data_IF_187315593187
#
_entry.id   IF_187315593187
#
_cell.length_a   1.000
_cell.length_b   1.000
_cell.length_c   1.000
_cell.angle_alpha   90.00
_cell.angle_beta   90.00
_cell.angle_gamma   90.00
#
_symmetry.space_group_name_H-M   'P 1'
#
loop_
_entity.id
_entity.type
_entity.pdbx_description
1 polymer ?
#
# COMPACT_ATOMS: atom_id res chain seq x y z
N UNK A 1 18.04 28.82 -29.97
CA UNK A 1 18.04 27.37 -30.59
C UNK A 1 17.67 25.90 -30.07
N UNK A 2 15.92 25.92 -29.96
CA UNK A 2 16.09 24.13 -28.30
C UNK A 2 16.63 23.32 -29.49
N UNK A 3 17.25 22.62 -29.37
CA UNK A 3 16.89 21.06 -29.71
C UNK A 3 16.02 20.47 -29.45
N UNK A 4 15.48 20.20 -30.62
CA UNK A 4 14.48 19.28 -30.59
C UNK A 4 14.78 17.59 -30.51
N UNK A 5 14.13 17.57 -29.15
CA UNK A 5 13.90 16.68 -28.46
C UNK A 5 13.31 15.82 -29.19
N UNK A 6 13.82 14.68 -29.93
CA UNK A 6 13.34 13.27 -30.99
C UNK A 6 12.09 12.74 -29.79
N UNK A 7 11.13 12.49 -30.29
CA UNK A 7 10.51 11.54 -29.84
C UNK A 7 10.99 9.94 -29.43
N UNK A 8 9.91 9.20 -28.75
CA UNK A 8 10.71 7.94 -28.50
C UNK A 8 10.39 7.10 -29.18
N UNK A 9 11.46 5.85 -29.94
CA UNK A 9 10.60 4.79 -31.03
C UNK A 9 9.12 4.50 -30.94
N UNK A 10 8.94 4.60 -29.94
CA UNK A 10 7.85 4.04 -30.27
C UNK A 10 6.65 4.85 -29.60
N UNK A 11 6.82 6.27 -29.28
CA UNK A 11 5.72 7.20 -29.60
C UNK A 11 4.50 7.54 -29.98
N UNK A 12 3.37 7.51 -30.17
CA UNK A 12 2.23 7.71 -30.58
C UNK A 12 2.03 9.21 -30.64
N UNK A 13 1.95 9.73 -31.59
CA UNK A 13 2.07 11.08 -32.61
C UNK A 13 0.16 11.75 -32.50
N UNK A 14 -0.22 10.78 -31.88
CA UNK A 14 -1.52 11.39 -32.05
C UNK A 14 -1.88 11.07 -30.50
N UNK A 15 -3.33 11.80 -29.82
CA UNK A 15 -3.29 13.32 -30.19
C UNK A 15 -2.87 14.28 -30.35
N UNK A 16 -1.77 13.74 -29.59
CA UNK A 16 -0.93 15.37 -29.28
C UNK A 16 0.29 14.85 -29.56
N UNK A 17 1.30 16.09 -29.80
CA UNK A 17 2.87 15.57 -30.26
C UNK A 17 3.71 15.73 -29.35
N UNK A 18 4.49 14.80 -29.11
CA UNK A 18 6.23 15.03 -27.78
C UNK A 18 6.09 15.96 -27.61
N UNK A 19 5.82 16.00 -25.96
CA UNK A 19 6.49 17.49 -25.52
C UNK A 19 5.41 18.44 -26.14
N UNK A 20 4.50 18.19 -26.39
CA UNK A 20 3.32 19.41 -26.60
C UNK A 20 2.51 20.09 -25.13
N UNK A 21 2.74 21.04 -25.18
CA UNK A 21 2.04 21.60 -23.99
C UNK A 21 0.52 21.92 -23.73
N UNK A 22 -0.35 21.02 -22.77
CA UNK A 22 -1.23 21.50 -23.39
C UNK A 22 -1.99 22.09 -22.08
N UNK A 23 -3.38 23.15 -21.44
CA UNK A 23 -3.58 23.63 -20.42
C UNK A 23 -5.02 22.80 -20.18
N UNK A 24 -5.48 22.75 -19.29
CA UNK A 24 -6.30 21.85 -18.78
C UNK A 24 -6.92 21.69 -17.28
N UNK A 25 -8.11 21.98 -17.21
CA UNK A 25 -8.63 21.67 -15.82
C UNK A 25 -8.42 20.19 -15.10
N UNK A 26 -8.29 19.96 -13.79
CA UNK A 26 -7.80 18.62 -12.92
C UNK A 26 -9.37 18.30 -12.12
N UNK A 27 -9.94 17.57 -13.07
CA UNK A 27 -11.34 16.99 -12.17
C UNK A 27 -11.25 16.30 -10.56
N UNK A 28 -10.59 15.00 -11.17
CA UNK A 28 -10.43 14.29 -9.42
C UNK A 28 -8.73 13.64 -9.97
N UNK A 29 -8.71 13.19 -8.95
CA UNK A 29 -7.46 11.79 -8.97
C UNK A 29 -7.56 10.58 -9.36
N UNK A 30 -6.55 9.57 -9.94
CA UNK A 30 -6.49 8.41 -9.83
C UNK A 30 -6.33 7.56 -9.08
N UNK A 31 -6.07 6.47 -9.08
CA UNK A 31 -6.01 5.24 -8.04
C UNK A 31 -4.44 5.38 -7.72
N UNK A 32 -3.93 6.19 -9.19
CA UNK A 32 -2.38 6.34 -9.06
C UNK A 32 -1.90 7.55 -8.17
N UNK A 33 -2.81 8.48 -7.59
CA UNK A 33 -2.63 9.52 -7.27
C UNK A 33 -2.26 10.36 -8.61
N UNK A 34 -2.47 10.00 -9.41
CA UNK A 34 -2.15 11.03 -10.39
C UNK A 34 -3.51 12.21 -10.42
N UNK A 35 -3.37 13.89 -10.81
CA UNK A 35 -4.62 14.01 -11.74
C UNK A 35 -5.05 13.60 -12.86
N UNK A 36 -6.54 13.71 -12.95
CA UNK A 36 -7.49 13.39 -14.08
C UNK A 36 -8.00 14.75 -14.57
N UNK A 37 -7.28 15.05 -16.08
CA UNK A 37 -7.92 16.30 -16.70
C UNK A 37 -8.82 15.47 -18.01
N UNK A 38 -9.66 16.38 -18.77
CA UNK A 38 -10.77 16.15 -19.74
C UNK A 38 -10.47 17.12 -20.84
N UNK A 39 -10.00 16.73 -21.67
CA UNK A 39 -10.06 17.37 -23.32
C UNK A 39 -10.83 16.88 -23.82
N UNK A 40 -11.93 17.87 -24.82
CA UNK A 40 -12.82 17.63 -25.80
C UNK A 40 -11.74 17.39 -27.63
N UNK A 41 -11.44 16.49 -27.71
CA UNK A 41 -10.91 16.62 -29.19
C UNK A 41 -11.91 16.59 -30.52
N UNK A 42 -11.93 17.45 -31.10
CA UNK A 42 -12.42 18.00 -32.36
C UNK A 42 -11.25 17.84 -33.35
N UNK A 43 -11.54 16.93 -34.42
CA UNK A 43 -10.17 16.36 -35.51
C UNK A 43 -10.84 16.05 -36.82
N UNK A 44 -10.15 15.92 -37.57
CA UNK A 44 -10.05 14.60 -38.84
C UNK A 44 -9.93 13.06 -38.81
N UNK A 45 -9.09 13.16 -37.53
CA UNK A 45 -8.68 12.22 -37.21
C UNK A 45 -9.64 11.51 -35.68
N UNK A 46 -11.30 11.57 -36.05
CA UNK A 46 -11.86 11.35 -35.53
C UNK A 46 -13.01 11.12 -36.28
N UNK A 47 -12.83 9.45 -36.60
CA UNK A 47 -14.00 9.00 -37.79
C UNK A 47 -15.38 8.54 -36.43
N UNK A 48 -15.40 9.32 -35.21
CA UNK A 48 -16.07 8.84 -34.04
C UNK A 48 -16.67 10.08 -33.53
N UNK A 49 -16.91 11.30 -33.97
CA UNK A 49 -17.11 12.51 -33.50
C UNK A 49 -16.31 13.24 -32.25
N UNK A 50 -16.65 13.80 -31.73
CA UNK A 50 -16.23 14.62 -30.59
C UNK A 50 -16.14 13.25 -29.38
N UNK A 51 -14.55 13.35 -28.72
CA UNK A 51 -13.92 12.39 -28.22
C UNK A 51 -13.15 13.01 -26.80
N UNK A 52 -14.43 12.93 -25.80
CA UNK A 52 -13.47 13.07 -24.14
C UNK A 52 -12.49 12.52 -24.16
N UNK A 53 -10.90 13.08 -24.75
CA UNK A 53 -9.85 12.54 -24.00
C UNK A 53 -9.25 12.76 -22.46
N UNK A 54 -8.72 11.69 -22.11
CA UNK A 54 -8.36 11.64 -20.60
C UNK A 54 -6.74 12.23 -20.60
N UNK A 55 -6.69 13.04 -19.88
CA UNK A 55 -4.84 13.29 -19.61
C UNK A 55 -4.58 13.11 -17.96
N UNK A 56 -3.48 11.65 -17.76
CA UNK A 56 -3.13 12.06 -16.28
C UNK A 56 -1.90 12.64 -16.01
N UNK A 57 -2.03 13.72 -15.15
CA UNK A 57 -1.01 14.96 -14.36
C UNK A 57 -0.50 14.55 -13.50
N UNK A 58 0.73 13.62 -13.03
CA UNK A 58 0.84 13.36 -11.85
C UNK A 58 0.92 14.70 -10.61
N UNK A 59 1.03 15.00 -9.45
CA UNK A 59 1.25 16.06 -8.94
C UNK A 59 0.13 17.42 -8.83
N UNK A 60 -0.64 17.29 -9.88
CA UNK A 60 -1.98 18.14 -9.79
C UNK A 60 -3.07 17.60 -8.93
N UNK A 61 -3.95 18.80 -8.68
CA UNK A 61 -5.00 17.79 -7.60
C UNK A 61 -6.48 18.78 -8.51
N UNK A 62 -7.79 18.26 -8.07
CA UNK A 62 -8.57 18.42 -8.48
C UNK A 62 -9.18 19.91 -8.01
N UNK A 63 -9.78 20.58 -9.16
CA UNK A 63 -10.07 22.00 -9.24
C UNK A 63 -8.86 23.07 -9.73
N UNK A 64 -7.77 22.46 -9.88
CA UNK A 64 -6.86 22.99 -10.32
C UNK A 64 -6.57 23.17 -12.40
N UNK A 65 -6.66 24.32 -12.75
CA UNK A 65 -5.74 24.57 -13.91
C UNK A 65 -4.18 24.27 -14.15
N UNK A 66 -3.96 23.35 -14.88
CA UNK A 66 -2.75 23.07 -15.17
C UNK A 66 -1.94 23.33 -16.57
N UNK A 67 -0.86 24.01 -16.58
CA UNK A 67 -0.01 23.58 -18.12
C UNK A 67 0.80 22.22 -17.80
N UNK A 68 0.42 21.21 -18.74
CA UNK A 68 0.97 19.85 -18.50
C UNK A 68 1.54 19.29 -20.21
N UNK A 69 3.00 18.79 -20.03
CA UNK A 69 4.10 18.26 -20.96
C UNK A 69 3.45 16.78 -21.51
N UNK A 70 2.72 16.82 -22.52
CA UNK A 70 2.57 14.94 -22.91
C UNK A 70 4.14 14.16 -23.34
N UNK A 71 3.64 13.36 -22.47
CA UNK A 71 5.46 12.44 -23.03
C UNK A 71 4.57 10.98 -23.83
N UNK A 72 3.66 10.56 -23.30
CA UNK A 72 3.37 9.35 -23.84
C UNK A 72 1.61 9.59 -24.31
N UNK A 73 1.29 9.25 -25.59
CA UNK A 73 -0.21 8.59 -25.42
C UNK A 73 -0.66 7.19 -25.63
N UNK A 74 -1.76 6.83 -25.15
CA UNK A 74 -2.12 5.44 -25.51
C UNK A 74 -3.54 5.51 -26.24
N UNK A 75 -3.96 4.16 -26.56
CA UNK A 75 -5.63 4.12 -27.04
C UNK A 75 -6.49 5.08 -26.43
N UNK A 76 -6.28 5.57 -25.25
CA UNK A 76 -7.89 6.67 -24.46
C UNK A 76 -7.19 7.65 -24.09
N UNK A 77 -5.97 7.73 -23.46
CA UNK A 77 -5.42 8.70 -22.41
C UNK A 77 -4.49 8.98 -23.04
N UNK A 78 -3.50 9.98 -22.34
CA UNK A 78 -2.41 10.69 -21.97
C UNK A 78 -1.99 10.71 -20.99
N UNK A 79 -0.17 10.27 -21.04
CA UNK A 79 0.34 10.64 -19.66
C UNK A 79 1.10 12.08 -19.60
N UNK A 80 1.46 13.00 -18.87
CA UNK A 80 2.09 14.25 -19.26
C UNK A 80 2.70 14.46 -17.89
N UNK A 81 3.56 15.26 -17.56
CA UNK A 81 4.18 15.75 -16.57
C UNK A 81 3.63 17.07 -16.18
N UNK A 82 3.77 17.40 -15.08
CA UNK A 82 2.96 18.50 -14.97
C UNK A 82 4.37 19.96 -15.01
N UNK A 83 3.80 20.83 -15.93
CA UNK A 83 5.05 22.14 -15.84
C UNK A 83 4.68 23.05 -14.89
N UNK A 84 3.59 23.77 -14.99
CA UNK A 84 2.99 24.75 -13.37
C UNK A 84 1.37 24.67 -13.51
N UNK A 85 1.37 25.04 -12.27
CA UNK A 85 -0.02 25.14 -11.58
C UNK A 85 -0.61 26.74 -11.91
N UNK A 86 -1.23 26.85 -12.91
CA UNK A 86 -1.82 28.15 -13.34
C UNK A 86 -2.82 28.63 -12.16
N UNK A 87 -3.92 27.99 -11.56
CA UNK A 87 -4.65 28.19 -10.78
C UNK A 87 -5.09 26.65 -9.44
N UNK A 88 -4.34 27.01 -8.75
CA UNK A 88 -4.44 26.41 -7.10
C UNK A 88 -5.35 26.38 -6.90
N UNK A 89 -5.64 24.59 -5.95
CA UNK A 89 -6.76 24.55 -5.34
C UNK A 89 -6.01 24.77 -4.28
N UNK A 90 -7.40 25.50 -3.30
CA UNK A 90 -7.51 25.57 -1.87
C UNK A 90 -7.07 24.47 -0.82
N UNK A 91 -7.15 23.40 -1.36
CA UNK A 91 -6.23 22.31 -0.55
C UNK A 91 -4.58 22.13 -1.10
N UNK A 92 -4.29 22.80 -1.75
CA UNK A 92 -2.77 23.21 -2.01
C UNK A 92 -2.12 23.10 -0.88
N UNK A 93 -1.16 22.29 -0.62
CA UNK A 93 0.02 22.29 0.52
C UNK A 93 1.50 22.29 0.13
N UNK A 94 2.26 23.30 0.55
CA UNK A 94 4.03 22.89 0.68
C UNK A 94 4.39 21.66 0.60
N UNK A 95 5.14 20.89 -0.40
CA UNK A 95 5.51 19.51 0.58
C UNK A 95 6.32 19.67 1.22
N UNK A 96 6.91 18.94 2.58
CA UNK A 96 7.89 18.94 3.33
C UNK A 96 9.38 18.64 2.54
N UNK A 97 8.98 17.48 2.29
CA UNK A 97 9.89 16.89 1.30
C UNK A 97 10.86 17.53 0.30
N UNK A 98 11.87 17.93 -0.01
CA UNK A 98 12.48 19.02 -1.30
C UNK A 98 12.84 18.04 -2.43
N UNK A 99 12.69 16.28 -1.82
CA UNK A 99 12.43 15.38 -3.53
C UNK A 99 11.28 15.59 -3.82
N UNK A 100 10.13 16.24 -3.18
CA UNK A 100 9.05 15.64 -3.74
C UNK A 100 8.87 16.07 -5.20
N UNK A 101 7.99 14.93 -5.40
CA UNK A 101 7.73 15.44 -7.80
C UNK A 101 8.49 14.42 -8.17
N UNK A 102 9.80 13.92 -7.36
CA UNK A 102 11.16 13.90 -7.78
C UNK A 102 11.54 11.62 -7.42
N UNK A 103 11.34 11.46 -6.23
CA UNK A 103 10.74 10.73 -5.66
C UNK A 103 10.00 9.92 -5.28
N UNK A 104 10.11 8.75 -6.24
CA UNK A 104 9.00 7.64 -6.44
C UNK A 104 8.47 7.38 -4.92
N UNK A 105 8.06 7.86 -3.69
CA UNK A 105 7.84 7.23 -2.76
C UNK A 105 6.56 8.02 -1.98
N UNK A 106 6.58 9.50 -2.20
CA UNK A 106 5.29 9.95 -1.69
C UNK A 106 4.22 10.30 -2.97
N UNK A 107 2.94 10.50 -2.74
CA UNK A 107 2.53 11.64 -3.77
C UNK A 107 1.56 12.23 -3.69
N UNK A 108 1.24 12.67 -2.07
CA UNK A 108 0.15 13.32 -1.60
C UNK A 108 0.60 14.52 -0.87
N UNK A 109 2.25 14.92 -0.51
CA UNK A 109 2.69 15.94 0.23
C UNK A 109 2.64 16.81 -0.53
N UNK A 110 1.26 17.06 -1.22
CA UNK A 110 1.17 18.62 -1.86
C UNK A 110 -0.25 18.60 -1.42
N UNK A 111 -0.96 17.87 -1.28
CA UNK A 111 -2.14 17.97 -0.86
C UNK A 111 -2.65 17.81 0.85
N UNK A 112 -3.33 18.79 1.38
CA UNK A 112 -4.14 19.00 2.87
C UNK A 112 -4.50 17.61 3.05
N UNK A 113 -3.91 16.93 4.31
CA UNK A 113 -4.05 16.27 4.69
C UNK A 113 -5.56 15.41 5.30
N UNK A 114 -6.40 16.11 5.27
CA UNK A 114 -7.66 15.50 5.82
C UNK A 114 -8.33 15.84 4.23
N UNK A 115 -8.15 16.09 2.66
CA UNK A 115 -8.21 15.87 1.75
C UNK A 115 -7.77 14.81 1.19
N UNK A 116 -6.61 13.76 1.83
CA UNK A 116 -5.90 12.82 1.32
C UNK A 116 -6.89 11.84 2.24
N UNK A 117 -7.64 11.74 2.92
CA UNK A 117 -8.77 11.07 3.63
C UNK A 117 -9.46 10.93 2.80
N UNK A 118 -10.40 12.18 2.50
CA UNK A 118 -11.52 12.03 1.46
C UNK A 118 -11.50 11.33 0.42
N UNK A 119 -10.17 11.62 -0.20
CA UNK A 119 -9.60 11.00 -1.70
C UNK A 119 -10.02 9.36 -1.35
N UNK A 120 -8.96 8.98 -0.23
CA UNK A 120 -9.11 7.51 -0.07
C UNK A 120 -10.19 6.90 0.14
N UNK A 121 -10.86 7.41 1.06
CA UNK A 121 -12.35 7.25 1.07
C UNK A 121 -12.93 6.78 -0.53
N UNK A 122 -13.04 8.22 -0.85
CA UNK A 122 -13.75 8.23 -2.08
C UNK A 122 -13.24 7.01 -3.51
N UNK A 123 -11.86 6.90 -3.22
CA UNK A 123 -11.44 6.30 -3.97
C UNK A 123 -11.89 4.82 -3.85
N UNK A 124 -12.21 4.07 -2.39
CA UNK A 124 -12.57 2.86 -2.53
C UNK A 124 -14.43 2.37 -2.32
N UNK A 125 -14.61 4.16 -2.58
CA UNK A 125 -16.17 3.76 -2.69
C UNK A 125 -16.87 4.35 -4.88
N UNK A 126 -15.59 4.83 -5.31
CA UNK A 126 -15.56 4.94 -6.60
C UNK A 126 -15.23 2.90 -7.19
N UNK A 127 -14.79 2.88 -6.26
CA UNK A 127 -13.85 1.28 -7.03
C UNK A 127 -15.29 -0.04 -5.92
N UNK A 128 -16.07 0.38 -5.64
CA UNK A 128 -17.34 -0.18 -5.27
C UNK A 128 -18.26 -0.09 -6.21
N UNK A 129 -18.73 0.96 -6.41
CA UNK A 129 -19.73 0.88 -7.50
C UNK A 129 -18.88 0.71 -8.76
N UNK A 130 -17.77 1.07 -9.39
CA UNK A 130 -18.08 1.08 -10.99
C UNK A 130 -17.12 -0.57 -10.95
N UNK A 131 -16.33 -1.28 -10.26
CA UNK A 131 -15.72 -2.51 -10.71
C UNK A 131 -16.41 -3.40 -10.34
N UNK A 132 -17.07 -3.17 -8.71
CA UNK A 132 -18.00 -4.45 -8.40
C UNK A 132 -19.79 -4.23 -8.80
N UNK A 133 -19.89 -2.91 -8.92
CA UNK A 133 -21.35 -2.82 -9.06
C UNK A 133 -21.77 -2.75 -8.07
N UNK A 134 -21.07 -2.67 -6.47
CA UNK A 134 -21.96 -2.78 -5.15
C UNK A 134 -22.02 -1.68 -4.79
N UNK A 135 -23.29 -1.01 -4.36
CA UNK A 135 -23.77 0.50 -4.10
C UNK A 135 -24.15 0.08 -2.52
N UNK A 136 -22.72 0.37 -1.62
CA UNK A 136 -22.78 0.27 -0.21
C UNK A 136 -21.67 1.46 0.43
N UNK A 137 -22.24 2.17 1.77
CA UNK A 137 -21.80 3.16 2.17
C UNK A 137 -20.45 2.74 2.54
N UNK A 138 -19.04 3.75 2.15
CA UNK A 138 -18.06 3.78 2.67
C UNK A 138 -17.58 4.34 3.80
N UNK A 139 -16.84 4.03 5.29
CA UNK A 139 -16.77 4.64 5.83
C UNK A 139 -15.34 5.63 5.65
N UNK A 140 -15.64 6.66 6.99
CA UNK A 140 -14.32 7.99 6.59
C UNK A 140 -13.03 7.28 7.26
N UNK A 141 -12.29 7.33 6.17
CA UNK A 141 -10.91 6.70 6.53
C UNK A 141 -10.44 7.26 8.11
N UNK A 142 -10.14 6.21 8.49
CA UNK A 142 -9.39 6.27 10.01
C UNK A 142 -8.01 6.92 9.73
N UNK A 143 -7.76 8.11 10.38
CA UNK A 143 -6.64 8.72 9.94
C UNK A 143 -5.02 7.97 10.78
N UNK A 144 -3.92 8.42 10.05
CA UNK A 144 -3.37 7.85 11.25
C UNK A 144 -2.63 9.02 11.96
N UNK A 145 -2.44 8.56 13.85
CA UNK A 145 -2.34 9.68 14.53
C UNK A 145 -0.73 10.87 14.38
N UNK A 146 0.01 10.13 13.68
CA UNK A 146 1.10 10.68 12.87
C UNK A 146 1.30 10.49 10.94
N UNK A 147 0.67 11.91 10.56
CA UNK A 147 1.43 11.37 9.32
C UNK A 147 2.44 11.92 8.67
N UNK A 148 3.36 12.34 9.37
CA UNK A 148 4.54 12.00 9.52
C UNK A 148 5.63 11.34 10.15
N UNK A 149 7.32 10.97 9.97
CA UNK A 149 7.89 10.28 10.72
C UNK A 149 7.29 9.04 11.45
N UNK A 150 6.61 8.46 10.74
CA UNK A 150 5.45 7.05 11.23
C UNK A 150 6.16 5.81 10.93
N UNK A 151 7.06 6.16 9.48
CA UNK A 151 7.54 5.02 8.81
C UNK A 151 8.48 4.25 9.70
N UNK A 152 8.67 3.37 9.98
CA UNK A 152 9.36 2.06 11.00
C UNK A 152 10.67 1.56 10.34
N UNK A 153 10.46 1.29 8.71
CA UNK A 153 11.24 0.97 8.32
C UNK A 153 11.65 1.47 6.46
N UNK A 154 12.66 1.73 6.13
CA UNK A 154 13.46 1.86 4.75
C UNK A 154 14.00 1.16 4.18
N UNK A 155 13.91 1.12 2.64
CA UNK A 155 14.87 0.14 2.22
C UNK A 155 15.64 0.99 1.12
N UNK A 156 16.54 1.82 1.51
CA UNK A 156 17.38 2.61 0.36
C UNK A 156 18.08 1.70 -0.52
N UNK A 157 18.38 1.78 -1.55
CA UNK A 157 19.42 1.36 -2.68
C UNK A 157 20.19 2.07 -3.09
N UNK A 158 21.11 1.67 -3.57
CA UNK A 158 22.10 2.10 -4.92
C UNK A 158 22.43 1.41 -5.83
N UNK A 159 22.95 1.50 -7.01
CA UNK A 159 23.93 1.00 -8.10
C UNK A 159 25.31 0.41 -7.39
N UNK A 160 25.57 -0.39 -8.77
CA UNK A 160 27.19 -0.58 -8.46
C UNK A 160 27.80 0.79 -8.54
N UNK A 161 28.40 1.09 -7.77
CA UNK A 161 29.81 1.99 -7.54
C UNK A 161 30.41 2.63 -8.49
N UNK A 162 30.38 3.52 -9.83
CA UNK A 162 31.34 3.45 -10.50
C UNK A 162 32.44 4.90 -10.09
N UNK A 163 33.77 4.85 -10.23
CA UNK A 163 34.53 5.87 -10.14
C UNK A 163 34.37 7.53 -10.76
N UNK A 164 33.74 7.58 -11.92
CA UNK A 164 32.78 8.36 -12.92
C UNK A 164 31.95 9.77 -11.92
N UNK A 165 31.44 8.75 -11.05
CA UNK A 165 29.93 9.93 -10.61
C UNK A 165 29.57 9.39 -9.57
N UNK A 166 29.12 10.39 -8.41
CA UNK A 166 28.85 10.27 -7.16
C UNK A 166 27.65 8.91 -7.17
N UNK A 167 27.84 8.35 -5.58
CA UNK A 167 26.81 6.97 -5.60
C UNK A 167 25.84 7.57 -4.95
N UNK A 168 24.38 7.73 -5.50
CA UNK A 168 23.29 8.06 -5.18
C UNK A 168 22.49 6.63 -4.16
N UNK A 169 22.54 7.16 -3.19
CA UNK A 169 22.06 6.46 -2.18
C UNK A 169 20.39 6.76 -1.50
N UNK A 170 18.87 5.79 -2.35
CA UNK A 170 18.13 6.25 -1.73
C UNK A 170 17.05 5.93 -2.30
N UNK A 171 15.71 6.35 -2.90
CA UNK A 171 14.62 5.72 -3.98
C UNK A 171 14.92 5.61 -5.15
N UNK A 172 13.72 5.13 -5.94
CA UNK A 172 13.50 5.16 -7.30
C UNK A 172 12.90 6.53 -7.67
N UNK A 173 13.45 6.96 -8.78
CA UNK A 173 13.19 8.06 -9.33
C UNK A 173 11.88 8.31 -9.66
N UNK A 174 10.58 8.78 -9.80
CA UNK A 174 8.68 8.68 -9.92
C UNK A 174 9.18 8.20 -11.43
N UNK A 175 8.35 7.62 -11.91
CA UNK A 175 8.18 7.00 -12.99
C UNK A 175 9.42 5.89 -14.23
N UNK A 176 10.91 5.76 -13.29
CA UNK A 176 11.87 5.34 -13.18
C UNK A 176 11.49 3.84 -12.74
N UNK A 177 12.69 2.58 -13.49
CA UNK A 177 12.92 1.23 -13.03
C UNK A 177 13.62 1.17 -12.50
N UNK A 178 14.73 1.82 -13.06
CA UNK A 178 16.06 1.42 -12.30
C UNK A 178 16.91 2.83 -11.87
N UNK A 179 16.70 4.09 -12.28
CA UNK A 179 17.39 5.24 -11.64
C UNK A 179 16.98 5.89 -10.49
N UNK A 180 18.19 5.83 -9.19
CA UNK A 180 18.05 6.31 -7.79
C UNK A 180 18.37 7.41 -8.04
N UNK A 181 17.26 8.25 -6.62
CA UNK A 181 17.84 9.52 -6.62
C UNK A 181 18.28 9.52 -4.67
N UNK A 182 19.46 10.12 -4.44
CA UNK A 182 20.20 10.67 -3.59
C UNK A 182 19.15 10.98 -2.60
N UNK A 183 19.02 9.84 -1.77
CA UNK A 183 18.26 10.31 -0.37
C UNK A 183 18.81 10.51 0.54
N UNK A 184 18.99 11.81 1.44
CA UNK A 184 20.05 12.41 2.92
C UNK A 184 18.96 12.21 3.76
N UNK A 185 17.48 12.61 3.76
CA UNK A 185 16.71 11.99 4.91
C UNK A 185 15.19 12.35 4.27
N UNK A 186 14.09 11.48 4.65
CA UNK A 186 12.78 11.07 4.67
C UNK A 186 11.57 11.35 5.80
N UNK A 187 11.38 13.06 5.10
CA UNK A 187 10.18 12.96 6.38
C UNK A 187 9.09 11.86 6.31
N UNK A 188 8.64 11.08 6.01
CA UNK A 188 7.88 9.78 6.52
C UNK A 188 8.40 9.35 7.22
N UNK A 189 9.75 8.20 7.26
CA UNK A 189 10.86 8.38 8.47
C UNK A 189 10.36 8.21 9.83
N UNK A 190 10.36 7.57 10.10
CA UNK A 190 11.33 8.30 11.96
C UNK A 190 12.30 8.80 11.90
N UNK A 191 12.12 9.26 13.66
CA UNK A 191 13.35 10.10 13.42
C UNK A 191 14.45 9.59 13.34
N UNK A 192 14.59 8.78 14.03
CA UNK A 192 15.57 8.06 14.75
C UNK A 192 16.14 6.94 13.53
N UNK A 193 15.04 6.81 12.30
CA UNK A 193 15.63 6.11 10.81
C UNK A 193 16.83 7.80 10.59
N UNK A 194 16.28 8.48 10.36
CA UNK A 194 17.03 9.98 9.44
C UNK A 194 18.23 10.25 10.66
N UNK A 195 18.05 10.01 11.57
CA UNK A 195 19.56 10.11 12.69
C UNK A 195 20.63 8.82 12.20
N UNK A 196 19.91 7.51 11.77
CA UNK A 196 21.24 7.04 11.53
C UNK A 196 21.77 6.38 10.47
N UNK A 197 20.63 6.68 8.92
CA UNK A 197 20.79 6.76 7.79
C UNK A 197 22.19 7.62 7.46
N UNK A 198 22.79 8.63 7.91
CA UNK A 198 24.20 9.46 7.63
C UNK A 198 25.65 8.39 7.53
N UNK A 199 25.27 7.60 8.91
CA UNK A 199 26.53 7.04 9.17
C UNK A 199 25.85 5.56 8.70
N UNK A 200 24.97 5.21 8.32
CA UNK A 200 24.68 3.89 7.34
C UNK A 200 25.47 4.28 5.73
N UNK A 201 25.16 5.51 5.38
CA UNK A 201 25.62 6.31 3.89
C UNK A 201 26.98 6.10 3.88
N UNK A 202 27.68 6.83 5.17
CA UNK A 202 29.47 7.02 5.02
C UNK A 202 29.82 5.64 4.80
N UNK A 203 29.13 4.71 5.56
CA UNK A 203 29.93 3.05 5.62
C UNK A 203 29.84 2.66 3.89
N UNK A 204 29.02 2.81 3.46
CA UNK A 204 28.95 2.43 2.10
C UNK A 204 29.37 3.00 1.19
N UNK A 205 29.58 4.47 1.29
CA UNK A 205 30.32 5.18 0.68
C UNK A 205 31.76 4.98 1.11
N UNK A 206 32.35 4.39 2.26
CA UNK A 206 33.89 4.15 2.14
C UNK A 206 33.89 2.47 1.58
N UNK A 207 33.41 2.05 1.86
CA UNK A 207 33.27 0.68 1.38
C UNK A 207 33.14 0.71 -0.20
N UNK A 208 32.61 1.56 -0.69
CA UNK A 208 32.52 1.79 -2.05
C UNK A 208 33.97 2.37 -2.79
N UNK A 209 34.39 2.79 -2.09
CA UNK A 209 35.98 3.67 -2.40
C UNK A 209 36.91 2.74 -2.26
N UNK A 210 36.91 1.56 -1.54
CA UNK A 210 37.53 0.52 -1.24
C UNK A 210 37.21 -0.74 -2.34
N UNK A 211 36.35 -0.47 -3.07
CA UNK A 211 36.18 -1.35 -4.44
C UNK A 211 35.40 -2.93 -3.87
N UNK A 212 34.75 -3.02 -2.37
CA UNK A 212 34.36 -3.65 -2.34
C UNK A 212 32.87 -4.03 -2.82
N UNK A 213 32.50 -3.70 -3.57
CA UNK A 213 30.67 -4.01 -4.31
C UNK A 213 30.96 -4.03 -5.68
N UNK A 214 30.82 -5.41 -5.79
CA UNK A 214 30.91 -5.97 -7.53
C UNK A 214 29.47 -5.50 -7.77
N UNK A 215 28.44 -4.96 -7.13
CA UNK A 215 26.96 -4.86 -7.29
C UNK A 215 25.93 -3.99 -6.83
N UNK A 216 25.15 -3.71 -7.20
CA UNK A 216 24.57 -2.35 -6.08
C UNK A 216 23.57 -3.42 -5.35
N UNK A 217 23.30 -2.79 -4.21
CA UNK A 217 22.32 -3.39 -3.54
C UNK A 217 21.17 -2.83 -2.48
N UNK A 218 20.26 -3.57 -1.26
CA UNK A 218 19.29 -2.62 -0.81
C UNK A 218 20.01 -2.57 0.74
N UNK A 219 19.94 -1.56 1.16
CA UNK A 219 20.09 -0.76 2.78
C UNK A 219 18.96 -1.60 3.28
N UNK A 220 18.79 -1.65 5.26
CA UNK A 220 17.59 -2.00 5.67
C UNK A 220 17.83 -0.98 6.81
N UNK A 221 17.19 -0.61 7.25
CA UNK A 221 16.76 0.44 8.34
C UNK A 221 15.52 0.44 8.78
N UNK A 222 15.40 -0.53 10.06
CA UNK A 222 14.18 -0.69 10.68
C UNK A 222 14.57 -0.39 12.39
N UNK A 223 13.55 0.37 12.67
CA UNK A 223 13.15 1.01 13.82
C UNK A 223 12.35 0.64 14.95
N UNK A 224 13.23 0.37 15.99
CA UNK A 224 11.82 -0.19 16.94
C UNK A 224 11.92 0.52 18.14
N UNK A 225 11.10 0.31 19.12
CA UNK A 225 11.25 1.15 20.56
C UNK A 225 13.04 1.12 21.14
N UNK A 226 13.70 0.49 20.76
CA UNK A 226 14.55 0.67 21.40
C UNK A 226 16.07 1.40 20.10
N UNK A 227 16.10 0.92 19.54
CA UNK A 227 17.01 1.14 18.51
C UNK A 227 17.41 0.94 17.07
N UNK A 228 17.96 1.58 15.88
CA UNK A 228 17.55 1.10 14.38
C UNK A 228 18.32 0.17 14.03
N UNK A 229 18.07 -1.03 13.78
CA UNK A 229 18.55 -1.84 13.16
C UNK A 229 18.60 -2.25 11.42
N UNK A 230 20.01 -2.67 11.09
CA UNK A 230 20.22 -2.61 9.53
C UNK A 230 21.00 -3.72 9.27
N UNK A 231 21.04 -5.42 10.24
CA UNK A 231 21.14 -6.49 9.80
C UNK A 231 19.53 -6.83 9.64
N UNK A 232 19.63 -7.58 7.98
CA UNK A 232 17.95 -8.06 7.78
C UNK A 232 17.68 -8.94 8.91
N UNK A 233 18.66 -9.92 8.96
CA UNK A 233 18.54 -11.62 9.99
C UNK A 233 18.67 -11.38 11.30
N UNK A 234 18.81 -9.87 12.00
CA UNK A 234 18.99 -9.72 13.07
C UNK A 234 17.24 -9.99 13.86
N UNK A 235 17.04 -10.42 14.94
CA UNK A 235 15.56 -10.57 15.74
C UNK A 235 15.75 -9.31 16.25
N UNK A 236 14.09 -8.27 15.79
CA UNK A 236 14.03 -7.44 16.16
C UNK A 236 12.17 -7.70 17.21
N UNK A 237 12.01 -6.66 17.95
CA UNK A 237 10.73 -6.83 18.97
C UNK A 237 10.01 -5.51 18.40
N UNK A 238 8.49 -5.81 18.19
CA UNK A 238 7.66 -4.61 18.40
C UNK A 238 6.64 -4.71 19.34
N UNK A 239 6.19 -3.81 19.95
CA UNK A 239 4.97 -3.75 20.75
C UNK A 239 3.81 -3.23 20.07
N UNK A 240 2.97 -3.61 20.08
CA UNK A 240 1.27 -3.83 19.65
C UNK A 240 0.55 -4.00 20.54
N UNK A 241 -0.13 -2.79 21.20
CA UNK A 241 -0.43 -2.81 22.54
C UNK A 241 0.37 -3.43 23.42
N UNK A 242 -0.40 -4.59 24.56
CA UNK A 242 0.00 -5.11 25.75
C UNK A 242 1.28 -6.66 24.66
N UNK A 243 0.95 -6.75 23.52
CA UNK A 243 1.74 -7.85 23.21
C UNK A 243 2.96 -7.45 22.49
N UNK A 244 3.82 -8.32 22.64
CA UNK A 244 5.20 -8.35 21.74
C UNK A 244 5.32 -9.20 20.56
N UNK A 245 6.01 -8.63 19.35
CA UNK A 245 6.25 -9.78 18.40
C UNK A 245 7.45 -9.54 17.90
N UNK A 246 8.20 -10.81 18.25
CA UNK A 246 9.32 -10.81 17.21
C UNK A 246 9.72 -11.65 15.67
N UNK A 247 10.38 -10.86 15.30
CA UNK A 247 10.83 -11.09 13.67
C UNK A 247 11.86 -10.72 13.29
N UNK A 248 12.48 -11.18 12.38
CA UNK A 248 13.55 -10.63 11.21
C UNK A 248 13.39 -9.34 11.22
N UNK A 249 14.54 -8.09 11.24
CA UNK A 249 14.32 -7.33 10.82
C UNK A 249 13.80 -6.88 9.14
N UNK A 250 14.90 -7.92 8.48
CA UNK A 250 14.20 -8.07 6.97
C UNK A 250 12.75 -8.57 6.77
N UNK A 251 11.99 -8.94 7.75
CA UNK A 251 10.66 -9.62 7.29
C UNK A 251 9.60 -8.88 7.28
N UNK A 252 8.33 -8.58 7.36
CA UNK A 252 7.40 -8.11 6.69
C UNK A 252 7.13 -7.88 8.30
N UNK A 253 6.64 -6.87 8.56
CA UNK A 253 5.71 -6.05 10.12
C UNK A 253 5.70 -5.05 9.63
N UNK A 254 4.15 -4.49 10.36
CA UNK A 254 3.35 -3.54 9.60
C UNK A 254 4.36 -2.32 10.08
N UNK A 255 4.09 -1.07 8.69
CA UNK A 255 5.31 0.04 8.78
C UNK A 255 4.98 1.34 9.39
N UNK A 256 3.46 0.99 10.39
CA UNK A 256 2.96 2.37 10.80
C UNK A 256 2.58 1.66 12.09
N UNK A 257 3.53 1.93 13.05
CA UNK A 257 3.19 1.15 14.52
C UNK A 257 2.11 2.34 15.14
N UNK A 258 2.29 3.59 14.68
CA UNK A 258 1.26 4.70 15.28
C UNK A 258 -0.32 4.40 14.89
N UNK A 259 -0.68 3.83 14.46
CA UNK A 259 -2.15 3.45 14.25
C UNK A 259 -2.61 1.65 14.10
N UNK A 260 -1.51 1.30 14.26
CA UNK A 260 -1.86 -0.25 15.07
C UNK A 260 -2.80 -0.54 16.03
N UNK A 261 -2.71 -0.10 16.62
CA UNK A 261 -4.01 -0.46 18.15
C UNK A 261 -5.31 0.02 17.63
N UNK A 262 -5.81 1.25 17.15
CA UNK A 262 -6.50 1.60 16.25
C UNK A 262 -7.23 0.65 15.16
N UNK A 263 -5.74 -0.03 14.59
CA UNK A 263 -6.72 -0.72 12.72
C UNK A 263 -6.15 -2.21 13.87
N UNK A 264 -5.70 -2.57 14.99
CA UNK A 264 -6.01 -4.23 15.61
C UNK A 264 -7.23 -3.93 16.17
N UNK A 265 -7.90 -2.83 17.23
CA UNK A 265 -9.08 -2.86 17.83
C UNK A 265 -10.20 -3.01 16.62
N UNK A 266 -10.25 -2.35 15.42
CA UNK A 266 -11.20 -2.10 14.66
C UNK A 266 -11.31 -3.56 13.93
N UNK A 267 -10.81 -4.68 13.47
CA UNK A 267 -10.70 -5.87 13.07
C UNK A 267 -11.13 -6.59 14.46
N UNK A 268 -10.57 -6.23 15.48
CA UNK A 268 -11.02 -7.02 16.84
C UNK A 268 -12.19 -7.21 16.82
N UNK A 269 -13.00 -5.84 16.84
CA UNK A 269 -14.36 -5.60 17.09
C UNK A 269 -15.47 -6.42 16.02
N UNK A 270 -14.74 -6.40 14.87
CA UNK A 270 -15.50 -6.51 13.71
C UNK A 270 -15.77 -8.17 13.41
N UNK A 271 -14.58 -8.70 14.16
CA UNK A 271 -14.18 -10.35 13.75
C UNK A 271 -15.01 -11.08 15.31
N UNK A 272 -14.61 -9.98 16.60
CA UNK A 272 -15.21 -10.75 17.93
C UNK A 272 -16.41 -10.26 18.26
N UNK A 273 -17.89 -10.35 17.05
CA UNK A 273 -19.24 -10.14 17.76
C UNK A 273 -19.62 -11.79 18.44
N UNK A 274 -20.33 -12.51 17.47
CA UNK A 274 -21.02 -13.78 18.54
C UNK A 274 -19.86 -15.11 18.19
N UNK A 275 -19.25 -14.70 17.36
CA UNK A 275 -18.21 -15.99 16.83
C UNK A 275 -16.79 -16.64 18.01
N UNK A 276 -16.70 -17.40 18.33
CA UNK A 276 -16.29 -18.35 19.67
C UNK A 276 -14.94 -18.99 18.94
N UNK A 277 -14.67 -18.92 17.71
CA UNK A 277 -13.35 -19.44 17.19
C UNK A 277 -13.02 -18.64 15.68
N UNK A 278 -11.62 -18.38 15.58
CA UNK A 278 -10.90 -17.11 15.09
C UNK A 278 -10.48 -17.94 14.11
N UNK A 279 -10.35 -17.88 12.57
CA UNK A 279 -9.07 -18.32 11.40
C UNK A 279 -7.94 -17.32 11.26
N UNK A 280 -7.35 -16.42 11.08
CA UNK A 280 -6.15 -15.95 10.63
C UNK A 280 -5.12 -16.32 9.33
N UNK A 281 -6.14 -16.76 8.60
CA UNK A 281 -5.17 -16.65 6.82
C UNK A 281 -4.12 -15.17 6.52
N UNK A 282 -2.84 -16.28 6.06
CA UNK A 282 -2.06 -15.33 6.17
C UNK A 282 -1.30 -14.84 7.10
N UNK A 283 -1.25 -15.47 8.54
CA UNK A 283 -1.29 -14.59 9.70
C UNK A 283 0.03 -13.91 10.20
N UNK A 284 1.03 -13.96 8.89
CA UNK A 284 2.57 -13.92 9.12
C UNK A 284 3.11 -14.17 10.35
N UNK A 285 3.56 -13.53 10.84
CA UNK A 285 4.18 -12.97 12.16
C UNK A 285 2.81 -13.19 13.63
N UNK A 286 1.94 -13.64 13.16
CA UNK A 286 0.90 -13.59 14.01
C UNK A 286 -0.14 -12.16 14.47
N UNK A 287 0.14 -10.82 13.77
CA UNK A 287 -0.34 -9.78 14.09
C UNK A 287 -1.97 -10.06 14.71
N UNK A 288 -2.82 -10.84 13.83
CA UNK A 288 -4.25 -10.18 14.10
C UNK A 288 -4.33 -11.97 15.19
N UNK A 289 -4.11 -12.94 14.68
CA UNK A 289 -4.19 -14.00 15.48
C UNK A 289 -3.79 -14.15 16.96
N UNK A 290 -2.77 -13.51 17.56
CA UNK A 290 -2.51 -13.08 19.11
C UNK A 290 -2.94 -12.31 19.28
N UNK A 291 -3.11 -10.96 18.66
CA UNK A 291 -3.76 -9.55 19.11
C UNK A 291 -5.46 -10.05 19.42
N UNK A 292 -5.96 -10.78 18.82
CA UNK A 292 -7.93 -10.92 18.80
C UNK A 292 -7.47 -12.33 19.91
N UNK A 293 -6.61 -13.52 20.06
CA UNK A 293 -6.48 -14.44 21.32
C UNK A 293 -7.38 -14.09 21.95
N UNK A 294 -7.47 -13.14 22.92
CA UNK A 294 -8.36 -12.99 24.72
C UNK A 294 -9.70 -13.05 24.04
N UNK A 295 -9.77 -12.34 22.43
CA UNK A 295 -11.60 -11.90 22.49
C UNK A 295 -12.51 -13.71 21.50
N UNK A 296 -11.50 -14.39 21.46
CA UNK A 296 -12.00 -16.26 21.01
C UNK A 296 -11.94 -17.13 22.19
N UNK A 297 -12.45 -18.02 21.98
CA UNK A 297 -12.33 -19.46 22.77
C UNK A 297 -10.68 -19.94 22.26
N UNK A 298 -10.87 -20.06 21.14
CA UNK A 298 -9.55 -20.79 20.35
C UNK A 298 -9.13 -20.15 18.98
N UNK A 299 -8.04 -20.09 18.57
CA UNK A 299 -7.87 -19.16 17.34
C UNK A 299 -6.55 -20.06 16.83
N UNK A 300 -6.83 -20.42 15.19
CA UNK A 300 -5.82 -20.79 14.68
C UNK A 300 -5.30 -19.80 13.56
N UNK A 301 -4.17 -19.58 13.62
CA UNK A 301 -3.30 -18.92 12.48
C UNK A 301 -2.57 -19.66 11.59
N UNK A 302 -3.07 -19.34 9.95
CA UNK A 302 -2.14 -20.34 9.03
C UNK A 302 -1.53 -19.79 7.96
N UNK A 303 -0.26 -20.02 7.57
CA UNK A 303 0.60 -19.53 7.41
C UNK A 303 1.31 -20.07 5.98
N UNK A 304 1.63 -20.00 5.32
CA UNK A 304 2.62 -20.49 4.11
C UNK A 304 4.01 -20.01 4.09
N UNK A 305 4.36 -19.22 4.60
CA UNK A 305 5.67 -19.25 5.29
C UNK A 305 6.34 -19.95 6.46
N UNK A 306 6.99 -21.14 6.60
CA UNK A 306 7.10 -21.71 7.87
C UNK A 306 7.82 -21.05 8.29
N UNK A 307 8.79 -20.05 7.88
CA UNK A 307 9.61 -19.01 8.46
C UNK A 307 8.94 -18.28 9.55
N UNK A 308 7.77 -17.22 8.81
CA UNK A 308 6.73 -16.68 9.37
C UNK A 308 5.60 -17.47 10.64
N UNK A 309 5.53 -18.99 9.83
CA UNK A 309 4.91 -19.26 11.25
C UNK A 309 5.49 -19.58 12.25
N UNK A 310 6.95 -20.00 12.34
CA UNK A 310 7.89 -20.14 13.46
C UNK A 310 7.64 -19.12 14.62
N UNK A 311 7.99 -17.72 14.00
CA UNK A 311 8.16 -16.88 14.53
C UNK A 311 6.49 -16.20 15.44
N UNK A 312 5.31 -16.41 14.71
CA UNK A 312 4.04 -16.48 15.08
C UNK A 312 3.92 -17.73 16.33
N UNK A 313 4.37 -18.93 16.31
CA UNK A 313 4.46 -19.91 17.49
C UNK A 313 5.28 -19.16 18.37
N UNK A 314 6.55 -18.76 18.39
CA UNK A 314 7.24 -18.33 19.38
C UNK A 314 6.45 -16.85 19.97
N UNK A 315 6.02 -16.32 18.96
CA UNK A 315 5.32 -14.95 19.72
C UNK A 315 4.41 -15.30 20.53
N UNK A 316 3.20 -16.94 20.25
CA UNK A 316 1.93 -16.99 20.95
C UNK A 316 3.10 -17.67 22.04
N UNK A 317 3.78 -18.29 22.12
CA UNK A 317 4.53 -18.96 23.64
C UNK A 317 5.08 -17.71 24.26
N UNK A 318 5.39 -16.88 23.67
CA UNK A 318 6.27 -15.57 24.57
C UNK A 318 5.23 -14.44 25.14
N UNK A 319 4.05 -14.44 24.57
CA UNK A 319 3.04 -13.58 24.68
C UNK A 319 2.28 -14.41 26.00
N UNK A 320 1.88 -15.70 26.23
CA UNK A 320 1.83 -16.92 27.56
C UNK A 320 0.09 -16.79 26.44
N UNK A 321 0.23 -16.85 25.47
CA UNK A 321 -1.45 -17.38 24.83
C UNK A 321 -1.42 -19.21 24.63
N UNK A 322 -2.26 -19.25 25.01
CA UNK A 322 -2.13 -21.19 25.12
C UNK A 322 -3.13 -21.33 23.79
N UNK A 323 -4.39 -20.51 24.25
CA UNK A 323 -5.77 -20.58 22.97
C UNK A 323 -5.20 -20.61 21.58
N UNK A 324 -4.15 -20.39 20.95
CA UNK A 324 -3.33 -20.31 19.79
C UNK A 324 -2.73 -21.24 19.43
N UNK A 325 -3.50 -21.72 17.79
CA UNK A 325 -2.52 -23.23 17.33
C UNK A 325 -2.31 -22.25 16.09
N UNK A 326 -0.76 -22.26 15.68
CA UNK A 326 -0.22 -21.75 14.40
C UNK A 326 -0.02 -22.84 13.57
N UNK A 327 -0.36 -23.13 12.20
CA UNK A 327 -0.59 -24.04 11.61
C UNK A 327 0.26 -23.27 10.00
N UNK A 328 1.71 -24.33 9.78
CA UNK A 328 2.22 -24.10 8.45
C UNK A 328 1.18 -24.81 7.58
N UNK A 329 0.74 -24.41 6.48
CA UNK A 329 -0.14 -24.70 5.57
C UNK A 329 0.15 -23.95 4.52
N UNK A 330 0.14 -25.11 3.28
CA UNK A 330 0.10 -24.30 1.72
C UNK A 330 -1.07 -23.78 1.68
N UNK A 331 -1.42 -22.35 0.58
CA UNK A 331 -2.78 -22.14 0.68
C UNK A 331 -3.94 -22.71 -0.10
N UNK A 332 -3.56 -23.66 -0.64
CA UNK A 332 -4.62 -25.12 -1.06
C UNK A 332 -4.75 -25.78 0.02
N UNK A 333 -4.63 -25.64 1.52
CA UNK A 333 -4.78 -26.52 2.23
C UNK A 333 -5.15 -25.75 3.48
N UNK A 334 -5.57 -24.64 3.81
CA UNK A 334 -5.39 -23.64 4.75
C UNK A 334 -6.93 -24.15 5.71
N UNK A 335 -7.72 -25.25 5.16
CA UNK A 335 -9.18 -25.47 5.90
C UNK A 335 -8.79 -26.86 6.44
N UNK A 336 -8.02 -27.62 5.89
CA UNK A 336 -7.95 -28.84 6.01
C UNK A 336 -8.01 -29.63 7.86
N UNK A 337 -6.81 -28.88 8.28
CA UNK A 337 -6.48 -28.99 9.83
C UNK A 337 -7.38 -28.37 10.46
N UNK A 338 -8.38 -27.18 10.02
CA UNK A 338 -9.13 -26.52 10.84
C UNK A 338 -10.68 -27.28 11.33
N UNK A 339 -10.38 -27.81 12.85
CA UNK A 339 -11.58 -28.03 13.43
C UNK A 339 -12.86 -26.93 13.60
N UNK A 340 -12.92 -26.36 13.54
CA UNK A 340 -13.98 -25.28 14.57
C UNK A 340 -14.94 -25.20 13.64
N UNK A 341 -16.19 -24.95 14.27
CA UNK A 341 -17.54 -24.81 13.69
C UNK A 341 -17.59 -24.27 13.21
N UNK A 342 -18.08 -24.15 11.52
CA UNK A 342 -18.08 -22.55 10.75
C UNK A 342 -19.30 -22.17 11.41
N UNK A 343 -19.99 -22.01 11.77
CA UNK A 343 -21.45 -20.97 12.55
C UNK A 343 -20.96 -20.42 12.94
N UNK A 344 -19.90 -20.34 13.90
CA UNK A 344 -19.41 -20.16 15.31
C UNK A 344 -18.03 -19.56 15.00
N UNK A 345 -17.35 -19.65 13.63
CA UNK A 345 -15.81 -19.27 13.41
C UNK A 345 -15.98 -17.70 12.34
N UNK A 346 -15.16 -16.79 12.97
CA UNK A 346 -14.43 -15.91 12.02
C UNK A 346 -13.51 -15.80 11.10
N UNK A 347 -13.57 -15.78 9.69
CA UNK A 347 -12.34 -15.61 9.35
C UNK A 347 -11.74 -14.14 9.00
N UNK A 348 -10.20 -13.84 9.11
CA UNK A 348 -9.66 -13.11 9.06
C UNK A 348 -8.75 -13.24 7.49
N UNK A 349 -8.66 -12.49 6.66
CA UNK A 349 -7.92 -12.64 5.48
C UNK A 349 -6.88 -11.12 5.08
N UNK A 350 -5.71 -11.37 5.43
CA UNK A 350 -4.76 -10.43 5.08
C UNK A 350 -3.87 -10.74 4.06
N UNK A 351 -4.43 -11.08 2.93
CA UNK A 351 -3.60 -11.61 1.71
C UNK A 351 -2.80 -10.30 0.89
N UNK A 352 -1.55 -11.27 0.38
CA UNK A 352 -1.13 -9.93 -0.65
C UNK A 352 -1.39 -9.31 -1.60
N UNK A 353 -1.00 -8.44 -2.14
CA UNK A 353 -0.76 -7.56 -2.87
C UNK A 353 -1.78 -7.57 -4.23
N UNK A 354 -1.49 -8.94 -4.86
CA UNK A 354 -2.89 -9.78 -5.59
C UNK A 354 -4.00 -9.85 -5.38
N UNK A 355 -4.52 -10.01 -4.23
CA UNK A 355 -5.36 -10.66 -3.23
C UNK A 355 -5.34 -12.01 -3.28
N UNK A 356 -6.64 -12.62 -3.32
CA UNK A 356 -7.01 -14.05 -2.53
C UNK A 356 -6.56 -14.95 -3.66
N UNK A 357 -6.08 -16.09 -3.88
CA UNK A 357 -5.95 -16.99 -4.85
C UNK A 357 -7.58 -17.35 -4.63
N UNK A 358 -7.70 -18.17 -6.11
CA UNK A 358 -8.80 -19.01 -6.10
C UNK A 358 -9.43 -20.29 -5.37
N UNK A 359 -8.23 -20.60 -5.49
CA UNK A 359 -7.99 -22.18 -4.54
C UNK A 359 -8.62 -21.71 -3.11
N UNK A 360 -8.10 -20.63 -2.85
CA UNK A 360 -7.92 -20.15 -1.33
C UNK A 360 -9.71 -20.03 -0.91
N UNK A 361 -10.23 -19.19 -1.77
CA UNK A 361 -11.64 -18.63 -2.01
C UNK A 361 -12.46 -19.42 -2.38
N UNK A 362 -12.37 -21.01 -2.61
CA UNK A 362 -12.88 -21.86 -3.10
C UNK A 362 -12.85 -22.63 -1.66
N UNK A 363 -11.92 -22.63 -0.70
CA UNK A 363 -11.91 -23.23 0.89
C UNK A 363 -12.91 -22.67 1.42
N UNK A 364 -12.66 -21.43 1.48
CA UNK A 364 -13.37 -20.18 2.26
C UNK A 364 -14.85 -20.26 2.39
N UNK A 365 -15.15 -20.44 1.01
CA UNK A 365 -16.65 -20.70 0.30
C UNK A 365 -17.07 -22.09 1.11
N UNK A 366 -16.39 -23.42 0.98
CA UNK A 366 -16.42 -24.56 1.55
C UNK A 366 -16.65 -24.77 2.88
N UNK A 367 -15.74 -24.04 3.96
CA UNK A 367 -15.82 -24.03 4.69
C UNK A 367 -16.89 -23.31 5.50
N UNK A 368 -17.31 -22.07 4.92
CA UNK A 368 -18.86 -21.57 5.20
C UNK A 368 -18.86 -20.74 6.88
N UNK A 369 -17.59 -20.20 6.79
CA UNK A 369 -17.57 -19.21 8.27
C UNK A 369 -18.63 -18.59 8.49
N UNK A 370 -19.42 -18.14 9.92
CA UNK A 370 -20.16 -17.00 9.69
C UNK A 370 -19.58 -15.50 9.07
N UNK A 371 -18.58 -15.47 9.49
CA UNK A 371 -18.01 -14.03 9.23
C UNK A 371 -16.99 -13.96 8.77
N UNK A 372 -16.18 -12.79 7.62
CA UNK A 372 -15.39 -12.90 6.88
C UNK A 372 -15.04 -11.57 7.29
N UNK A 373 -13.86 -10.72 7.84
CA UNK A 373 -12.72 -9.84 7.82
C UNK A 373 -11.67 -9.97 7.13
N UNK A 374 -12.14 -9.39 5.94
CA UNK A 374 -11.26 -8.94 4.90
C UNK A 374 -10.20 -7.94 4.68
N UNK A 375 -8.83 -7.68 5.25
CA UNK A 375 -7.99 -6.66 5.23
C UNK A 375 -7.15 -6.47 3.71
N UNK A 376 -7.04 -5.45 3.45
CA UNK A 376 -6.30 -5.40 2.27
C UNK A 376 -5.28 -3.76 1.63
N UNK A 377 -3.95 -4.39 1.45
CA UNK A 377 -3.49 -2.77 0.74
C UNK A 377 -3.67 -2.97 -0.64
N UNK A 378 -4.57 -3.26 -0.88
CA UNK A 378 -5.21 -3.11 -2.08
C UNK A 378 -6.71 -3.00 -2.90
N UNK A 379 -6.94 -2.38 -2.23
CA UNK A 379 -8.88 -2.29 -2.45
C UNK A 379 -9.43 -2.49 -3.87
N UNK A 380 -8.54 -2.75 -5.16
CA UNK A 380 -8.88 -2.99 -6.47
C UNK A 380 -8.98 -4.37 -6.17
N UNK A 381 -8.01 -4.82 -5.80
CA UNK A 381 -8.00 -6.64 -5.89
C UNK A 381 -9.07 -7.00 -4.90
N UNK A 382 -9.23 -6.29 -3.55
CA UNK A 382 -10.54 -7.03 -2.46
C UNK A 382 -11.63 -7.06 -3.23
N UNK A 383 -12.15 -5.88 -3.91
CA UNK A 383 -13.21 -5.60 -4.08
C UNK A 383 -13.40 -6.49 -5.77
N UNK A 384 -12.38 -6.97 -6.36
CA UNK A 384 -12.76 -7.74 -7.49
C UNK A 384 -13.54 -8.98 -6.84
N UNK A 385 -12.25 -9.66 -5.53
CA UNK A 385 -13.39 -10.81 -4.54
C UNK A 385 -14.10 -10.59 -4.16
N UNK A 386 -14.98 -9.47 -3.58
CA UNK A 386 -15.80 -9.46 -3.46
C UNK A 386 -17.20 -9.79 -4.86
N UNK A 387 -17.33 -9.57 -5.25
CA UNK A 387 -18.08 -10.34 -6.23
C UNK A 387 -18.40 -12.09 -6.03
N UNK A 388 -17.16 -12.67 -5.35
CA UNK A 388 -17.39 -14.03 -5.61
C UNK A 388 -17.71 -14.29 -3.98
N UNK A 389 -17.73 -13.90 -3.13
CA UNK A 389 -18.19 -13.26 -2.13
C UNK A 389 -19.82 -13.50 -2.05
N UNK A 390 -20.24 -12.23 -2.77
CA UNK A 390 -21.73 -12.24 -3.15
C UNK A 390 -22.39 -13.46 -3.44
N UNK A 391 -21.70 -13.91 -4.47
CA UNK A 391 -21.88 -15.33 -5.06
C UNK A 391 -22.14 -16.40 -4.37
N UNK A 392 -21.37 -16.56 -3.29
CA UNK A 392 -21.58 -17.70 -2.58
C UNK A 392 -22.05 -17.39 -1.10
N UNK A 393 -23.05 -16.33 -1.20
CA UNK A 393 -24.10 -16.19 0.30
C UNK A 393 -23.63 -15.27 1.15
N UNK A 394 -22.48 -14.10 0.89
CA UNK A 394 -21.54 -13.34 1.47
C UNK A 394 -22.30 -12.29 1.48
N UNK A 395 -22.94 -11.42 2.15
CA UNK A 395 -23.40 -9.95 2.38
C UNK A 395 -22.30 -8.96 2.70
N UNK A 396 -22.03 -7.76 1.93
CA UNK A 396 -20.79 -7.09 2.66
C UNK A 396 -21.54 -5.83 3.64
N UNK A 397 -21.58 -6.02 4.93
CA UNK A 397 -21.90 -5.40 6.01
C UNK A 397 -21.05 -4.19 6.33
N UNK A 398 -20.04 -3.69 6.11
CA UNK A 398 -18.95 -2.31 6.06
C UNK A 398 -17.52 -2.83 5.45
N UNK A 399 -17.47 -1.59 5.14
CA UNK A 399 -16.50 -1.09 4.50
C UNK A 399 -15.20 0.45 5.09
N UNK A 400 -14.55 0.06 5.52
CA UNK A 400 -13.63 1.16 6.56
C UNK A 400 -11.99 0.77 5.95
N UNK A 401 -11.81 2.28 5.54
CA UNK A 401 -10.39 2.66 4.80
C UNK A 401 -9.80 3.11 5.97
N UNK A 402 -8.46 2.90 6.13
CA UNK A 402 -7.17 3.48 7.61
C UNK A 402 -5.95 3.90 6.32
N UNK A 403 -5.74 5.04 6.78
CA UNK A 403 -4.32 5.51 6.57
C UNK A 403 -3.09 5.30 7.03
N UNK A 404 -2.84 3.94 6.79
CA UNK A 404 -1.51 3.26 7.13
C UNK A 404 -0.28 3.91 6.45
N UNK A 405 -0.40 4.38 5.11
CA UNK A 405 0.35 5.28 4.71
C UNK A 405 0.14 6.64 3.99
N UNK A 406 0.33 7.52 5.36
CA UNK A 406 -0.12 9.01 5.02
C UNK A 406 0.93 9.64 4.17
N UNK A 407 0.67 10.86 3.33
CA UNK A 407 1.40 11.13 2.01
C UNK A 407 1.65 10.48 0.92
N UNK A 408 1.17 9.00 0.98
CA UNK A 408 1.05 8.34 -0.44
C UNK A 408 0.04 8.08 -0.95
N UNK A 409 -0.65 7.57 -2.12
CA UNK A 409 -1.63 7.11 -2.54
C UNK A 409 -2.03 5.50 -1.98
N UNK A 410 -1.24 5.00 -0.98
CA UNK A 410 -1.86 3.62 -0.64
C UNK A 410 -2.66 4.03 0.52
N UNK A 411 -3.40 3.12 0.64
CA UNK A 411 -4.53 2.75 1.73
C UNK A 411 -4.51 0.97 2.28
N UNK A 412 -4.76 1.26 3.66
CA UNK A 412 -5.72 -0.03 3.53
C UNK A 412 -7.17 -0.28 4.12
N UNK A 413 -7.88 -1.51 3.39
CA UNK A 413 -9.22 -1.20 3.54
C UNK A 413 -9.68 -2.86 4.07
N UNK A 414 -10.66 -2.50 5.07
CA UNK A 414 -11.18 -3.68 6.12
C UNK A 414 -12.52 -3.60 5.52
N UNK A 415 -13.23 -4.40 4.83
CA UNK A 415 -14.10 -5.27 4.42
C UNK A 415 -14.64 -6.29 5.44
N UNK A 416 -15.93 -5.80 6.16
CA UNK A 416 -16.53 -6.67 7.13
C UNK A 416 -17.71 -8.01 6.25
N UNK A 417 -17.67 -9.15 6.10
CA UNK A 417 -18.75 -9.66 5.27
C UNK A 417 -19.42 -10.78 6.09
N UNK A 418 -20.77 -10.92 5.86
CA UNK A 418 -21.92 -12.18 6.95
C UNK A 418 -22.31 -12.66 6.31
N UNK A 419 -22.28 -14.00 6.77
CA UNK A 419 -22.86 -15.48 5.86
C UNK A 419 -24.28 -14.83 6.15
N UNK A 420 -25.27 -14.62 4.59
CA UNK A 420 -26.79 -14.56 5.07
C UNK A 420 -27.32 -16.23 5.08
N UNK A 421 -28.18 -15.86 6.23
CA UNK A 421 -28.92 -17.23 6.72
C UNK A 421 -29.85 -17.91 5.51
N UNK A 422 -29.44 -19.17 5.40
CA UNK A 422 -29.96 -20.04 4.18
C UNK A 422 -31.69 -19.95 4.22
#
# INVERSE_FOLDING_TARGET
>A
MAESIKPPRKFRPEPFSYHEVVELEIDSLSNLGAGVGRMLLSGPSSEKGERNWVIFVPFSLPGERVRARIWKNESSCSHADLVEVINHSSSRRQPRCSLFTTCGGCQYQHLDYQEQLRWKQRQVTDLLERMAGISHPVENTIPSPQPWNYRSKITPHFQKPRPDRDLNIGFLVTGSRNRIIDVPQCDIAMKALNESLPEERLRIQQTAAQGKFRKGATLLLRATSASVHTNPREVVEEQVGDLKFRFLAGDFFQNNPFILPAFVDYVAREAATSNRFLVDAYCGSGLFALSLARHFESVAGVEVSESSADWARQNALQNNLENVTILAASAEHIFEQVTFPADRTSVIVDPPRKGCGEDFLQQLFSFKPQRVVYVSCNPATQIRDLQAFNANGYSLCRVQPFDLFPQTKHLECVATLERTPS
#
